data_IF_057736906362
#
_entry.id   IF_057736906362
#
_cell.length_a   1.000
_cell.length_b   1.000
_cell.length_c   1.000
_cell.angle_alpha   90.00
_cell.angle_beta   90.00
_cell.angle_gamma   90.00
#
_symmetry.space_group_name_H-M   'P 1'
#
loop_
_entity.id
_entity.type
_entity.pdbx_description
1 polymer ?
#
# COMPACT_ATOMS: atom_id res chain seq x y z
N UNK A 1 -0.40 3.50 2.51
CA UNK A 1 0.16 3.70 1.07
C UNK A 1 -0.42 4.01 0.38
N UNK A 2 -2.42 4.08 0.38
CA UNK A 2 -2.69 4.45 -0.90
C UNK A 2 -2.58 6.34 -1.52
N UNK A 3 -2.54 7.13 0.11
CA UNK A 3 -2.36 8.80 -0.36
C UNK A 3 -1.27 9.04 -1.11
N UNK A 4 -0.08 8.95 -0.87
CA UNK A 4 1.11 8.99 -1.89
C UNK A 4 0.65 8.47 -3.20
N UNK A 5 0.38 7.13 -2.77
CA UNK A 5 0.28 6.61 -4.60
C UNK A 5 -0.85 7.55 -5.69
N UNK A 6 -1.86 7.78 -4.98
CA UNK A 6 -2.79 9.08 -5.46
C UNK A 6 -2.18 10.46 -5.85
N UNK A 7 -1.16 10.86 -4.98
CA UNK A 7 -0.51 12.21 -5.42
C UNK A 7 0.15 11.94 -6.58
N UNK A 8 0.69 10.71 -6.43
CA UNK A 8 1.93 10.40 -8.00
C UNK A 8 1.23 10.18 -8.90
N UNK A 9 -0.17 9.43 -8.86
CA UNK A 9 -0.85 9.42 -9.74
C UNK A 9 -1.56 10.75 -10.80
N UNK A 10 -1.78 11.63 -9.79
CA UNK A 10 -1.99 13.13 -9.98
C UNK A 10 -0.88 14.04 -10.96
N UNK A 11 0.29 13.72 -10.32
CA UNK A 11 1.48 13.98 -10.73
C UNK A 11 1.97 13.47 -12.66
N UNK A 12 1.73 12.03 -12.68
CA UNK A 12 1.80 11.42 -13.74
C UNK A 12 0.30 11.97 -15.31
N UNK A 13 -0.38 13.14 -14.52
CA UNK A 13 -1.75 13.35 -15.14
C UNK A 13 -2.55 12.37 -15.60
N UNK A 14 -2.65 11.17 -14.51
CA UNK A 14 -3.66 10.03 -14.37
C UNK A 14 -4.56 10.88 -13.66
N UNK A 15 -5.80 9.67 -13.62
CA UNK A 15 -7.10 9.96 -12.39
C UNK A 15 -6.15 9.24 -11.20
N UNK A 16 -6.57 10.38 -10.07
CA UNK A 16 -5.93 10.17 -8.77
C UNK A 16 -6.56 8.88 -8.14
N UNK A 17 -7.63 8.38 -8.66
CA UNK A 17 -8.41 6.97 -8.05
C UNK A 17 -8.43 5.78 -8.76
N UNK A 18 -7.56 5.84 -9.54
CA UNK A 18 -7.07 4.77 -10.82
C UNK A 18 -6.67 3.41 -10.04
N UNK A 19 -5.81 3.67 -8.76
CA UNK A 19 -5.40 2.87 -7.97
C UNK A 19 -6.41 1.94 -7.70
N UNK A 20 -7.21 2.33 -6.77
CA UNK A 20 -8.40 2.04 -5.68
C UNK A 20 -9.33 1.54 -6.71
N UNK A 21 -9.67 2.04 -8.28
CA UNK A 21 -10.66 1.56 -9.32
C UNK A 21 -10.16 0.11 -9.61
N UNK A 22 -8.51 0.04 -10.04
CA UNK A 22 -8.23 -1.42 -10.27
C UNK A 22 -8.62 -2.79 -9.67
N UNK A 23 -7.93 -1.61 -8.09
CA UNK A 23 -7.69 -3.23 -6.81
C UNK A 23 -9.86 -3.25 -6.97
N UNK A 24 -11.38 -2.28 -6.99
CA UNK A 24 -12.39 -2.74 -7.07
C UNK A 24 -12.39 -3.86 -8.26
N UNK A 25 -12.10 -3.23 -9.46
CA UNK A 25 -12.29 -4.26 -10.73
C UNK A 25 -11.53 -5.66 -10.57
N UNK A 26 -10.63 -5.98 -10.54
CA UNK A 26 -10.29 -7.29 -9.48
C UNK A 26 -10.89 -7.91 -8.79
N UNK A 27 -11.82 -7.13 -8.02
CA UNK A 27 -12.33 -7.90 -6.96
C UNK A 27 -13.73 -8.37 -7.38
N UNK A 28 -14.02 -8.37 -9.21
CA UNK A 28 -15.37 -8.04 -9.55
C UNK A 28 -16.25 -7.15 -9.23
N UNK A 29 -15.97 -5.79 -9.04
CA UNK A 29 -16.78 -4.46 -8.99
C UNK A 29 -16.79 -3.75 -10.52
N UNK A 30 -18.25 -3.58 -10.34
CA UNK A 30 -18.31 -2.85 -11.46
C UNK A 30 -17.85 -1.34 -11.52
N UNK A 31 -17.71 -0.15 -12.43
CA UNK A 31 -16.51 0.61 -12.30
C UNK A 31 -17.22 2.07 -11.27
N UNK A 32 -18.38 1.81 -11.56
CA UNK A 32 -19.01 2.67 -10.55
C UNK A 32 -18.89 2.26 -8.49
N UNK A 33 -18.86 1.17 -8.40
CA UNK A 33 -18.34 0.95 -7.11
C UNK A 33 -16.51 0.79 -7.08
N UNK A 34 -16.21 0.63 -7.88
CA UNK A 34 -14.39 0.13 -7.71
C UNK A 34 -14.30 0.52 -7.06
N UNK A 35 -13.56 2.19 -7.46
CA UNK A 35 -13.40 2.93 -6.61
C UNK A 35 -13.29 3.03 -4.87
N UNK A 36 -14.49 2.84 -4.39
CA UNK A 36 -15.16 3.13 -3.11
C UNK A 36 -14.78 1.35 -2.60
N UNK A 37 -14.89 0.39 -3.08
CA UNK A 37 -14.77 -0.98 -2.99
C UNK A 37 -13.35 -1.30 -3.04
N UNK A 38 -12.72 -0.67 -3.86
CA UNK A 38 -10.91 -0.89 -3.70
C UNK A 38 -10.18 -0.11 -2.38
N UNK A 39 -10.56 0.84 -2.34
CA UNK A 39 -10.16 1.64 -0.66
C UNK A 39 -10.21 0.14 0.20
N UNK A 40 -11.61 0.29 0.32
CA UNK A 40 -11.96 -0.73 1.15
C UNK A 40 -11.10 -2.34 1.28
N UNK A 41 -10.69 -2.37 0.28
CA UNK A 41 -10.01 -3.96 0.18
C UNK A 41 -8.46 -3.34 0.05
N UNK A 42 -7.94 -2.23 -0.32
CA UNK A 42 -6.70 -1.84 0.26
C UNK A 42 -6.12 -1.92 1.97
N UNK A 43 -7.04 -1.21 2.50
CA UNK A 43 -7.12 -1.30 3.98
C UNK A 43 -7.18 -2.52 4.54
N UNK A 44 -7.68 -3.79 4.17
CA UNK A 44 -7.49 -4.72 4.81
C UNK A 44 -6.55 -5.26 5.03
N UNK A 45 -5.20 -5.50 4.00
CA UNK A 45 -3.91 -5.86 3.85
C UNK A 45 -2.95 -5.45 4.69
N UNK A 46 -3.49 -3.68 4.74
CA UNK A 46 -2.66 -3.04 5.92
C UNK A 46 -3.15 -3.14 7.14
N UNK A 47 -4.28 -3.62 7.38
CA UNK A 47 -4.48 -3.69 8.97
C UNK A 47 -3.97 -4.82 9.51
N UNK A 48 -3.99 -6.02 8.25
CA UNK A 48 -3.41 -7.36 9.16
C UNK A 48 -2.01 -7.06 9.16
N UNK A 49 -0.99 -6.34 8.50
CA UNK A 49 0.10 -6.18 8.21
C UNK A 49 0.34 -5.07 9.50
N UNK A 50 -0.17 -4.10 9.95
CA UNK A 50 -0.54 -3.81 11.37
C UNK A 50 -0.15 -4.79 12.76
N UNK A 51 -1.59 -5.37 12.67
CA UNK A 51 -1.30 -6.95 13.87
C UNK A 51 -0.39 -7.21 13.53
N UNK A 52 -0.19 -8.06 12.30
CA UNK A 52 1.07 -9.28 12.53
C UNK A 52 2.46 -7.99 13.03
N UNK A 53 2.62 -6.74 12.84
CA UNK A 53 3.60 -5.95 12.93
C UNK A 53 3.48 -5.85 14.33
N UNK A 54 2.74 -5.32 15.18
CA UNK A 54 2.47 -5.51 16.76
C UNK A 54 3.01 -6.92 17.35
N UNK A 55 2.48 -7.65 17.08
CA UNK A 55 2.36 -8.90 17.71
C UNK A 55 3.80 -9.45 17.68
N UNK A 56 4.67 -9.24 16.69
CA UNK A 56 5.78 -9.75 16.12
C UNK A 56 6.81 -8.73 17.69
N UNK A 57 6.46 -7.43 17.31
CA UNK A 57 7.55 -6.19 18.58
C UNK A 57 7.34 -6.58 19.43
N UNK A 58 5.88 -7.37 20.32
CA UNK A 58 5.59 -7.49 21.55
C UNK A 58 6.26 -8.78 22.24
N UNK A 59 6.59 -9.78 21.37
CA UNK A 59 6.97 -10.98 21.94
C UNK A 59 8.59 -11.32 21.81
N UNK A 60 9.17 -10.24 20.61
CA UNK A 60 10.44 -10.95 20.40
C UNK A 60 11.29 -9.65 21.22
N UNK A 61 12.83 -10.09 20.90
CA UNK A 61 13.85 -8.77 21.21
C UNK A 61 13.96 -7.84 20.29
N UNK A 62 12.73 -7.95 19.13
CA UNK A 62 12.53 -6.82 18.49
C UNK A 62 12.04 -5.48 19.24
N UNK A 63 11.73 -5.62 20.15
CA UNK A 63 10.95 -4.22 21.36
C UNK A 63 11.41 -2.81 20.69
N UNK A 64 10.40 -1.92 20.34
CA UNK A 64 10.68 -0.49 20.23
C UNK A 64 11.67 0.22 21.80
N UNK A 65 12.68 -0.18 21.77
CA UNK A 65 13.34 0.69 22.64
C UNK A 65 13.80 2.04 22.09
N UNK A 66 13.83 2.51 20.53
CA UNK A 66 13.29 4.00 20.68
C UNK A 66 12.92 3.84 19.26
N UNK A 67 12.48 5.68 19.02
CA UNK A 67 11.76 5.87 18.13
C UNK A 67 12.35 5.68 17.00
N UNK A 68 14.10 5.86 16.67
CA UNK A 68 14.63 5.38 15.47
C UNK A 68 14.29 3.80 15.53
N UNK A 69 14.43 2.74 16.08
CA UNK A 69 13.99 1.51 15.96
C UNK A 69 12.66 0.90 15.52
N UNK A 70 11.62 1.91 15.65
CA UNK A 70 10.68 1.96 15.18
C UNK A 70 10.01 2.36 14.01
N UNK A 71 11.06 3.20 13.96
CA UNK A 71 10.70 3.83 12.25
C UNK A 71 11.96 2.74 11.39
N UNK A 72 12.72 2.39 11.71
CA UNK A 72 13.81 1.29 11.37
C UNK A 72 13.36 0.04 10.80
N UNK A 73 12.26 -0.75 11.89
CA UNK A 73 11.58 -1.52 11.49
C UNK A 73 10.46 -1.76 11.13
N UNK A 74 10.14 -0.90 10.81
CA UNK A 74 8.44 -0.50 10.28
C UNK A 74 8.68 -0.46 8.14
N UNK A 75 9.56 0.28 8.21
CA UNK A 75 10.76 0.65 6.59
C UNK A 75 10.75 -1.02 6.75
N UNK A 76 11.44 -1.61 7.42
CA UNK A 76 11.32 -3.03 6.72
C UNK A 76 10.26 -4.05 6.42
N UNK A 77 9.22 -3.75 7.24
CA UNK A 77 7.65 -4.33 6.91
C UNK A 77 7.06 -3.84 5.80
N UNK A 78 7.42 -2.13 5.59
CA UNK A 78 6.77 -1.86 4.42
C UNK A 78 7.25 -2.38 3.21
N UNK A 79 8.97 -2.31 2.97
CA UNK A 79 9.61 -3.44 2.22
C UNK A 79 8.74 -4.77 2.11
N UNK A 80 9.05 -5.42 2.74
CA UNK A 80 7.98 -6.90 2.63
C UNK A 80 6.81 -6.36 2.29
N UNK A 81 6.40 -5.77 2.78
CA UNK A 81 4.44 -5.46 2.32
C UNK A 81 4.59 -5.73 0.87
N UNK A 82 5.63 -4.54 0.10
CA UNK A 82 6.03 -4.26 -0.93
C UNK A 82 6.08 -5.22 -2.29
N UNK A 83 7.27 -6.19 -1.45
CA UNK A 83 7.98 -7.23 -2.07
C UNK A 83 6.98 -8.80 -1.89
N UNK A 84 6.35 -8.70 -0.82
CA UNK A 84 5.80 -9.87 -1.01
C UNK A 84 4.01 -9.58 -1.40
N UNK A 85 3.42 -8.78 -1.34
CA UNK A 85 2.09 -8.62 -1.50
C UNK A 85 1.43 -7.55 -2.72
N UNK A 86 2.57 -6.34 -2.79
CA UNK A 86 2.52 -5.36 -3.90
C UNK A 86 2.90 -6.06 -5.17
N UNK A 87 3.80 -6.68 -5.48
CA UNK A 87 4.78 -6.80 -6.72
C UNK A 87 4.02 -8.22 -6.81
N UNK A 88 4.29 -9.24 -6.27
CA UNK A 88 2.63 -10.09 -6.70
C UNK A 88 1.50 -9.85 -7.92
N UNK A 89 0.85 -9.08 -7.10
CA UNK A 89 -0.16 -8.44 -7.19
C UNK A 89 -0.47 -7.27 -8.97
N UNK A 90 0.72 -6.69 -8.38
CA UNK A 90 1.28 -5.69 -10.04
C UNK A 90 1.56 -6.77 -11.12
N UNK A 91 2.45 -7.81 -10.86
CA UNK A 91 2.80 -8.61 -11.89
C UNK A 91 1.94 -9.51 -12.77
N UNK A 92 0.81 -9.90 -11.89
CA UNK A 92 0.21 -11.39 -11.98
C UNK A 92 -1.20 -10.94 -11.88
N UNK A 93 -1.72 -10.49 -11.12
CA UNK A 93 -2.81 -9.78 -10.87
C UNK A 93 -3.94 -8.15 -11.86
N UNK A 94 -2.90 -7.23 -11.18
CA UNK A 94 -3.51 -6.19 -11.85
C UNK A 94 -3.50 -6.22 -13.43
N UNK A 95 -2.06 -6.77 -14.28
CA UNK A 95 -2.15 -6.26 -15.85
C UNK A 95 -3.86 -6.66 -16.64
N UNK A 96 -4.24 -7.54 -16.49
CA UNK A 96 -5.38 -7.75 -17.06
C UNK A 96 -6.35 -6.48 -16.98
N UNK A 97 -6.72 -6.22 -15.64
CA UNK A 97 -7.56 -5.27 -15.87
C UNK A 97 -6.74 -3.53 -15.78
N UNK A 98 -5.49 -3.58 -15.71
CA UNK A 98 -5.30 -2.45 -16.26
C UNK A 98 -5.48 -2.46 -17.71
N UNK A 99 -5.17 -3.39 -18.94
CA UNK A 99 -5.65 -3.99 -20.05
C UNK A 99 -6.90 -3.06 -20.58
N UNK A 100 -8.00 -4.29 -19.61
CA UNK A 100 -9.14 -3.88 -20.14
C UNK A 100 -10.05 -2.47 -19.46
N UNK A 101 -9.33 -1.73 -18.76
CA UNK A 101 -9.91 -0.31 -18.19
C UNK A 101 -9.01 0.73 -19.34
N UNK A 102 -8.08 0.96 -19.91
CA UNK A 102 -7.65 1.62 -20.91
C UNK A 102 -7.89 1.14 -22.01
N UNK A 103 -8.79 0.37 -22.34
CA UNK A 103 -9.54 0.05 -23.64
C UNK A 103 -11.21 0.74 -23.42
N UNK A 104 -11.59 0.24 -22.35
CA UNK A 104 -12.95 1.11 -21.96
C UNK A 104 -12.49 2.49 -21.97
N UNK A 105 -11.19 2.87 -21.56
CA UNK A 105 -11.44 4.94 -21.81
C UNK A 105 -10.78 5.03 -23.02
N UNK A 106 -10.10 4.07 -24.08
CA UNK A 106 -10.03 4.23 -25.52
C UNK A 106 -10.55 3.13 -26.38
N UNK A 107 -11.44 3.08 -26.49
CA UNK A 107 -12.28 1.79 -27.07
C UNK A 107 -11.75 1.71 -28.85
N UNK A 108 -10.97 2.76 -29.05
CA UNK A 108 -10.34 3.09 -30.70
C UNK A 108 -8.94 2.58 -30.69
N UNK A 109 -8.36 2.53 -29.69
CA UNK A 109 -6.79 2.09 -29.69
C UNK A 109 -6.37 0.61 -29.79
N UNK A 110 -5.11 0.74 -30.88
CA UNK A 110 -4.85 -0.60 -31.10
C UNK A 110 -4.04 -1.37 -29.85
N UNK A 111 -4.56 -2.57 -29.42
CA UNK A 111 -4.00 -3.24 -28.16
C UNK A 111 -2.61 -3.20 -28.05
N UNK A 112 -1.95 -3.12 -28.60
CA UNK A 112 -0.29 -3.36 -28.78
C UNK A 112 0.04 -2.20 -28.46
N UNK A 113 -0.46 -0.63 -28.75
CA UNK A 113 -0.03 0.32 -28.06
C UNK A 113 -0.41 0.48 -27.03
N UNK A 114 -1.20 0.02 -26.21
CA UNK A 114 -2.38 0.08 -24.91
C UNK A 114 -1.23 -0.57 -24.01
N UNK A 115 -0.64 -1.77 -24.53
CA UNK A 115 0.64 -2.65 -23.92
C UNK A 115 1.40 -1.64 -23.98
N UNK A 116 1.74 -1.44 -24.98
CA UNK A 116 3.08 -1.01 -24.57
C UNK A 116 3.48 0.80 -23.85
N UNK A 117 1.91 1.49 -23.82
CA UNK A 117 2.14 2.78 -22.90
C UNK A 117 1.87 2.11 -21.50
N UNK A 118 1.47 1.04 -21.01
CA UNK A 118 1.54 0.30 -19.91
C UNK A 118 2.47 -0.26 -19.56
N UNK A 119 3.56 -0.66 -19.94
CA UNK A 119 4.98 -1.04 -19.56
C UNK A 119 5.32 0.00 -19.64
N UNK A 120 5.94 1.24 -20.19
CA UNK A 120 6.52 2.42 -20.31
C UNK A 120 5.94 3.28 -19.03
N UNK A 121 5.20 2.82 -18.58
CA UNK A 121 4.48 3.68 -17.44
C UNK A 121 5.00 2.42 -15.98
N UNK A 122 5.17 0.97 -16.21
CA UNK A 122 5.62 0.17 -15.36
C UNK A 122 6.59 0.62 -14.15
N UNK A 123 7.41 0.88 -14.48
CA UNK A 123 8.80 1.58 -13.85
C UNK A 123 8.52 2.72 -12.74
N UNK A 124 7.71 4.19 -12.93
CA UNK A 124 7.77 5.07 -12.27
C UNK A 124 6.08 4.20 -11.33
N UNK A 125 5.78 3.43 -11.56
CA UNK A 125 4.56 2.30 -10.87
C UNK A 125 4.95 1.66 -9.93
N UNK A 126 6.18 1.61 -9.71
CA UNK A 126 6.67 0.67 -9.40
C UNK A 126 8.09 1.49 -8.16
N UNK A 127 8.49 2.16 -8.39
CA UNK A 127 9.26 3.46 -7.88
C UNK A 127 8.27 4.02 -7.02
N UNK A 128 6.91 4.44 -7.39
CA UNK A 128 6.09 5.10 -6.78
C UNK A 128 5.62 4.41 -5.35
N UNK A 129 4.85 2.94 -5.72
CA UNK A 129 4.40 2.36 -4.71
C UNK A 129 5.64 1.68 -3.87
N UNK A 130 7.03 1.62 -4.21
CA UNK A 130 7.89 1.24 -3.35
C UNK A 130 8.20 2.37 -1.88
N UNK A 131 7.85 3.48 -2.52
CA UNK A 131 8.24 5.28 -1.95
C UNK A 131 6.91 4.56 -1.09
N UNK A 132 5.66 4.69 -1.73
CA UNK A 132 4.85 4.74 -0.60
C UNK A 132 4.77 4.08 0.43
N UNK A 133 5.10 2.47 0.60
CA UNK A 133 5.51 1.33 1.20
C UNK A 133 6.11 1.60 2.35
N UNK A 134 7.26 2.06 1.85
CA UNK A 134 7.96 3.10 3.07
C UNK A 134 7.78 3.69 3.66
N UNK A 135 6.85 5.30 3.42
CA UNK A 135 6.27 6.16 3.82
C UNK A 135 5.37 5.15 4.79
N UNK A 136 4.58 4.73 4.20
CA UNK A 136 3.17 3.19 4.77
C UNK A 136 4.20 2.98 6.47
N UNK A 137 5.55 2.38 6.22
CA UNK A 137 6.21 1.94 7.00
C UNK A 137 6.64 2.82 8.44
N UNK A 138 7.01 4.23 7.60
CA UNK A 138 7.33 5.08 8.67
C UNK A 138 6.39 4.93 9.66
N UNK A 139 5.12 5.48 8.92
CA UNK A 139 4.24 5.69 9.90
C UNK A 139 3.54 4.60 10.99
N UNK A 140 3.84 3.42 10.18
CA UNK A 140 2.93 2.15 11.55
C UNK A 140 4.56 2.22 12.40
N UNK A 141 5.15 2.19 11.82
CA UNK A 141 6.88 2.04 13.20
C UNK A 141 6.40 3.43 14.10
N UNK A 142 5.85 4.19 13.80
CA UNK A 142 5.99 5.69 14.38
C UNK A 142 4.74 5.82 15.12
N UNK A 143 3.86 5.51 15.10
CA UNK A 143 2.68 4.85 15.50
C UNK A 143 2.69 4.16 16.45
N UNK A 144 3.49 3.01 16.58
CA UNK A 144 3.66 1.92 16.98
C UNK A 144 4.32 2.12 18.24
N UNK A 145 5.23 2.84 17.91
CA UNK A 145 6.38 3.17 19.40
C UNK A 145 5.56 3.89 19.91
N UNK A 146 4.64 5.24 19.66
CA UNK A 146 4.25 5.97 20.77
C UNK A 146 3.25 5.34 21.45
N UNK A 147 2.37 4.42 21.14
CA UNK A 147 1.38 3.47 21.39
C UNK A 147 2.04 2.39 22.40
N UNK A 148 2.90 1.94 22.14
CA UNK A 148 3.60 1.12 23.21
C UNK A 148 4.46 2.15 24.23
N UNK A 149 5.16 3.05 24.24
CA UNK A 149 5.58 3.74 25.07
C UNK A 149 4.36 4.39 26.11
N UNK A 150 3.60 5.04 25.20
CA UNK A 150 2.32 5.82 26.51
C UNK A 150 1.48 4.29 27.23
N UNK A 151 1.43 3.05 27.02
CA UNK A 151 0.83 2.08 27.50
C UNK A 151 1.99 1.41 28.54
N UNK A 152 3.32 1.28 28.50
CA UNK A 152 4.45 1.10 29.20
C UNK A 152 4.26 2.53 30.85
N UNK A 153 4.24 3.58 30.21
CA UNK A 153 3.78 4.71 31.40
C UNK A 153 2.38 4.39 31.93
N UNK A 154 1.58 4.33 31.04
CA UNK A 154 -0.08 3.93 31.91
C UNK A 154 0.27 2.67 33.21
N UNK A 155 0.84 1.86 32.48
CA UNK A 155 1.27 0.53 33.61
C UNK A 155 2.03 0.93 34.79
N UNK A 156 2.50 1.59 34.74
CA UNK A 156 3.91 1.74 35.66
C UNK A 156 3.13 2.78 36.98
N UNK A 157 1.98 3.67 36.31
CA UNK A 157 1.52 4.46 37.15
C UNK A 157 0.30 3.88 37.76
N UNK A 158 -0.20 2.88 37.06
CA UNK A 158 -1.55 2.00 38.20
C UNK A 158 -0.60 0.70 39.08
N UNK A 159 0.51 0.90 39.13
CA UNK A 159 1.10 -0.07 40.21
C UNK A 159 2.08 0.56 41.17
N UNK A 160 1.98 1.86 41.14
CA UNK A 160 2.24 2.95 42.11
C UNK A 160 0.94 3.35 43.42
#
# INVERSE_FOLDING_TARGET
MLVPMMSMMSMMSLPSDLFPILVGMTMGQTQEDAAMMGIVFHFVPSIIIGIIFGAVISVSKLSLKSFKKGISMGIVTGIISFAVIFLPMMMNVLPPTMLQLMQMMNPGAPQDMIMQQLQSMQPMLLAGSLISHIIYGIVLGSITYVIVRKSQKTMKTSLE
#
